data_IF_678303353853
#
_entry.id   IF_678303353853
#
_cell.length_a   1.000
_cell.length_b   1.000
_cell.length_c   1.000
_cell.angle_alpha   90.00
_cell.angle_beta   90.00
_cell.angle_gamma   90.00
#
_symmetry.space_group_name_H-M   'P 1'
#
loop_
_entity.id
_entity.type
_entity.pdbx_description
1 polymer ?
#
# COMPACT_ATOMS: atom_id res chain seq x y z
N UNK A 1 7.73 -19.84 -82.49
CA UNK A 1 8.25 -19.53 -81.61
C UNK A 1 7.42 -19.36 -80.73
N UNK A 2 6.98 -19.56 -79.67
CA UNK A 2 6.51 -19.60 -78.34
C UNK A 2 7.58 -18.79 -76.91
N UNK A 3 7.07 -17.48 -77.20
CA UNK A 3 7.78 -16.48 -76.03
C UNK A 3 7.16 -16.92 -74.43
N UNK A 4 8.11 -17.74 -73.51
CA UNK A 4 7.57 -17.71 -72.07
C UNK A 4 7.70 -16.57 -71.66
N UNK A 5 6.61 -16.05 -70.76
CA UNK A 5 7.00 -14.88 -69.76
C UNK A 5 7.13 -15.18 -68.42
N UNK A 6 8.20 -15.82 -67.94
CA UNK A 6 8.49 -15.72 -66.52
C UNK A 6 7.99 -14.16 -65.59
N UNK A 7 7.20 -14.42 -64.61
CA UNK A 7 6.63 -13.56 -63.92
C UNK A 7 7.60 -13.99 -62.51
N UNK A 8 8.59 -13.33 -62.15
CA UNK A 8 8.96 -13.26 -60.92
C UNK A 8 7.98 -12.59 -59.69
N UNK A 9 7.29 -13.06 -59.02
CA UNK A 9 6.48 -12.72 -57.81
C UNK A 9 7.55 -12.86 -56.50
N UNK A 10 8.29 -11.66 -56.24
CA UNK A 10 8.80 -10.56 -55.05
C UNK A 10 7.55 -10.88 -54.05
N UNK A 11 7.48 -11.85 -53.33
CA UNK A 11 6.93 -11.99 -51.79
C UNK A 11 7.95 -10.81 -51.12
N UNK A 12 6.56 -10.09 -50.37
CA UNK A 12 7.32 -8.79 -49.94
C UNK A 12 7.32 -9.34 -48.47
N UNK A 13 8.28 -10.17 -47.52
CA UNK A 13 7.83 -10.68 -45.93
C UNK A 13 8.11 -9.54 -45.38
N UNK A 14 7.13 -8.88 -44.72
CA UNK A 14 7.06 -8.12 -43.88
C UNK A 14 7.45 -8.48 -42.57
N UNK A 15 8.40 -8.48 -42.21
CA UNK A 15 8.31 -9.55 -40.63
C UNK A 15 7.98 -8.09 -39.94
N UNK A 16 6.50 -7.86 -39.25
CA UNK A 16 6.03 -7.31 -37.88
C UNK A 16 6.71 -7.52 -36.70
N UNK A 17 7.61 -7.31 -36.62
CA UNK A 17 8.46 -6.88 -35.18
C UNK A 17 7.50 -6.11 -34.24
N UNK A 18 6.67 -6.74 -33.64
CA UNK A 18 5.55 -6.42 -32.94
C UNK A 18 6.02 -6.26 -31.89
N UNK A 19 6.92 -4.87 -31.95
CA UNK A 19 7.23 -4.55 -30.41
C UNK A 19 6.11 -4.40 -29.19
N UNK A 20 6.29 -5.52 -28.31
CA UNK A 20 4.90 -5.92 -27.26
C UNK A 20 5.64 -4.47 -26.30
N UNK A 21 4.73 -3.48 -26.70
CA UNK A 21 4.91 -1.88 -25.65
C UNK A 21 4.80 -2.83 -24.23
N UNK A 22 6.15 -2.70 -23.38
CA UNK A 22 5.76 -3.21 -22.00
C UNK A 22 4.85 -2.53 -20.79
N UNK A 23 3.96 -3.07 -21.16
CA UNK A 23 2.64 -2.04 -20.36
C UNK A 23 2.98 -1.85 -18.60
N UNK A 24 3.38 -0.27 -18.47
CA UNK A 24 3.61 0.31 -17.39
C UNK A 24 2.63 -0.35 -16.22
N UNK A 25 3.13 -1.11 -15.12
CA UNK A 25 2.17 -1.01 -13.65
C UNK A 25 2.00 -0.11 -13.31
N UNK A 26 0.61 0.51 -13.13
CA UNK A 26 0.48 1.03 -11.89
C UNK A 26 0.39 0.71 -10.48
N UNK A 27 0.60 1.75 -9.25
CA UNK A 27 0.55 1.38 -7.87
C UNK A 27 -0.27 2.21 -7.41
N UNK A 28 -1.11 2.08 -6.46
CA UNK A 28 -2.08 3.04 -5.55
C UNK A 28 -1.25 2.61 -3.81
N UNK A 29 -1.54 3.42 -3.05
CA UNK A 29 -1.14 3.21 -1.83
C UNK A 29 -2.24 3.51 -0.77
N UNK A 30 -2.50 2.61 -0.18
CA UNK A 30 -3.37 2.40 0.88
C UNK A 30 -2.51 2.78 2.89
N UNK A 31 -1.92 4.25 2.81
CA UNK A 31 -1.12 3.88 4.08
C UNK A 31 -1.51 4.43 5.43
N UNK A 32 -0.57 4.95 6.19
CA UNK A 32 -0.50 5.81 7.30
C UNK A 32 0.31 6.66 7.30
N UNK A 33 1.35 7.56 8.29
CA UNK A 33 2.45 8.05 8.39
C UNK A 33 3.82 7.61 7.06
N UNK A 34 4.10 6.46 7.16
CA UNK A 34 5.10 5.70 6.95
C UNK A 34 4.91 6.17 5.09
N UNK A 35 3.80 6.33 4.73
CA UNK A 35 3.77 6.73 3.29
C UNK A 35 3.19 7.94 2.72
N UNK A 36 3.51 8.70 3.96
CA UNK A 36 3.00 10.45 3.64
C UNK A 36 4.34 10.90 2.80
N UNK A 37 4.08 11.93 2.24
CA UNK A 37 4.91 13.16 1.85
C UNK A 37 4.36 14.17 1.26
N UNK A 38 4.63 15.66 1.20
CA UNK A 38 3.75 16.99 1.21
C UNK A 38 4.05 16.74 -1.17
N UNK A 39 2.87 16.92 -0.97
CA UNK A 39 2.30 17.32 -2.84
C UNK A 39 2.11 15.77 -3.43
N UNK A 40 2.61 14.46 -2.54
CA UNK A 40 1.60 13.57 -3.03
C UNK A 40 1.10 13.03 -2.68
N UNK A 41 -0.32 13.06 -1.94
CA UNK A 41 -1.39 12.73 -1.25
C UNK A 41 -2.47 12.70 -1.87
N UNK A 42 -3.29 12.37 -2.17
CA UNK A 42 -4.97 12.33 -2.79
C UNK A 42 -5.94 11.86 -1.38
N UNK A 43 -6.79 12.57 -1.22
CA UNK A 43 -6.72 14.35 -1.15
C UNK A 43 -5.59 14.83 -0.49
N UNK A 44 -5.20 15.83 -1.13
CA UNK A 44 -4.32 16.80 -0.73
C UNK A 44 -4.37 17.13 1.04
N UNK A 45 -5.32 17.20 1.36
CA UNK A 45 -5.70 17.82 2.58
C UNK A 45 -5.40 16.60 4.04
N UNK A 46 -4.91 15.29 3.60
CA UNK A 46 -4.45 14.54 4.04
C UNK A 46 -3.60 14.90 5.11
N UNK A 47 -3.57 14.57 6.39
CA UNK A 47 -2.16 14.57 7.21
C UNK A 47 -1.24 14.09 6.50
N UNK A 48 0.29 14.48 6.74
CA UNK A 48 1.60 14.00 6.86
C UNK A 48 2.31 14.38 7.55
N UNK A 49 3.39 12.95 7.33
CA UNK A 49 4.66 13.24 8.43
C UNK A 49 6.10 13.77 7.54
N UNK A 50 5.91 13.68 6.30
CA UNK A 50 7.11 13.66 5.75
C UNK A 50 6.90 14.70 4.99
N UNK A 51 7.94 16.04 5.04
CA UNK A 51 7.56 17.81 3.82
C UNK A 51 9.18 17.68 3.56
N UNK A 52 9.10 18.73 2.88
CA UNK A 52 10.36 19.52 2.60
C UNK A 52 11.17 20.08 3.65
N UNK A 53 10.14 20.44 4.21
CA UNK A 53 11.20 21.49 5.54
C UNK A 53 10.85 21.05 6.75
N UNK A 54 11.69 20.05 6.68
CA UNK A 54 11.57 18.95 8.02
C UNK A 54 12.49 19.00 9.24
N UNK A 55 11.94 18.94 10.29
CA UNK A 55 12.77 18.72 11.42
C UNK A 55 13.87 18.16 11.19
N UNK A 56 15.13 18.30 11.37
CA UNK A 56 16.28 17.00 11.44
C UNK A 56 16.02 16.14 12.50
N UNK A 57 15.81 16.82 13.69
CA UNK A 57 15.15 15.76 15.05
C UNK A 57 14.24 14.64 14.70
N UNK A 58 13.34 14.45 13.68
CA UNK A 58 12.28 14.09 13.75
C UNK A 58 12.52 12.75 12.38
N UNK A 59 13.00 13.64 11.29
CA UNK A 59 13.56 13.05 10.28
C UNK A 59 14.55 12.76 9.59
N UNK A 60 15.38 12.52 8.31
CA UNK A 60 16.38 12.92 7.49
C UNK A 60 16.00 12.41 6.43
N UNK A 61 14.55 11.81 6.03
CA UNK A 61 13.56 11.69 4.65
C UNK A 61 13.55 13.20 4.20
N UNK A 62 14.86 14.04 3.33
CA UNK A 62 14.50 15.20 2.62
C UNK A 62 13.83 15.34 1.34
N UNK A 63 13.33 14.50 0.63
CA UNK A 63 12.77 14.25 -0.56
C UNK A 63 12.16 12.37 -0.48
N UNK A 64 10.91 13.24 -1.88
CA UNK A 64 9.85 11.91 -1.78
C UNK A 64 10.84 10.84 -2.57
N UNK A 65 11.99 11.19 -3.15
CA UNK A 65 12.68 10.27 -3.93
C UNK A 65 13.26 9.34 -2.65
N UNK A 66 13.53 9.61 -1.66
CA UNK A 66 13.93 9.21 -0.53
C UNK A 66 12.86 7.68 -0.43
N UNK A 67 11.21 8.25 -0.61
CA UNK A 67 10.48 7.34 0.41
C UNK A 67 10.45 6.04 -0.06
N UNK A 68 9.99 4.64 0.30
CA UNK A 68 10.26 3.48 0.19
C UNK A 68 9.37 2.98 -1.22
N UNK A 69 8.30 3.78 -1.38
CA UNK A 69 6.91 3.45 -2.32
C UNK A 69 7.49 4.18 -3.59
N UNK A 70 8.44 5.39 -3.13
CA UNK A 70 8.58 5.71 -4.63
C UNK A 70 10.06 5.52 -5.24
N UNK A 71 10.91 4.88 -4.54
CA UNK A 71 12.05 3.95 -4.98
C UNK A 71 11.55 3.09 -5.45
N UNK A 72 10.98 1.69 -4.89
CA UNK A 72 10.05 0.72 -5.24
C UNK A 72 9.36 1.29 -6.65
N UNK A 73 8.83 2.13 -6.81
CA UNK A 73 7.79 2.67 -7.95
C UNK A 73 8.93 2.55 -9.36
N UNK A 74 9.99 3.79 -8.70
CA UNK A 74 10.93 3.87 -10.19
C UNK A 74 11.86 2.49 -10.54
N UNK A 75 12.33 1.89 -9.37
CA UNK A 75 13.34 0.65 -9.54
C UNK A 75 12.63 -0.29 -10.45
N UNK A 76 11.44 -0.49 -10.37
CA UNK A 76 10.75 -1.25 -11.00
C UNK A 76 9.78 -0.86 -12.33
N UNK A 77 10.43 0.48 -12.67
CA UNK A 77 9.55 1.15 -13.68
C UNK A 77 8.01 1.63 -13.77
N UNK A 78 7.49 1.45 -12.48
CA UNK A 78 6.13 1.30 -12.11
C UNK A 78 5.65 3.27 -12.26
N UNK A 79 4.80 3.66 -12.35
CA UNK A 79 3.81 4.45 -12.17
C UNK A 79 3.01 4.49 -10.73
N UNK A 80 2.75 5.88 -10.39
CA UNK A 80 2.01 6.18 -9.15
C UNK A 80 0.05 6.54 -9.89
N UNK A 81 -0.55 5.55 -9.22
CA UNK A 81 -2.04 5.62 -9.55
C UNK A 81 -2.55 7.10 -8.41
N UNK A 82 -2.44 6.38 -7.19
CA UNK A 82 -2.72 7.00 -5.97
C UNK A 82 -2.16 6.52 -4.98
N UNK A 83 -1.63 7.92 -3.91
CA UNK A 83 -1.26 7.90 -2.75
C UNK A 83 -2.20 7.82 -1.81
N UNK A 84 -3.38 7.40 -1.21
CA UNK A 84 -4.27 7.65 -0.18
C UNK A 84 -3.73 7.39 0.90
N UNK A 85 -2.18 8.04 1.64
CA UNK A 85 -1.98 8.22 2.71
C UNK A 85 -1.98 8.78 3.92
N UNK A 86 -2.63 8.70 5.16
CA UNK A 86 -3.02 9.83 5.68
C UNK A 86 -2.77 9.72 7.44
N UNK A 87 -1.43 10.41 7.81
CA UNK A 87 -0.97 10.62 8.93
C UNK A 87 -1.70 9.99 10.62
N UNK A 88 -1.34 9.05 11.35
CA UNK A 88 -2.00 8.96 12.51
C UNK A 88 -3.22 8.26 12.10
N UNK A 89 -3.75 7.78 11.22
CA UNK A 89 -5.12 6.67 10.86
C UNK A 89 -4.68 5.40 11.36
N UNK A 90 -5.74 4.99 11.94
CA UNK A 90 -5.97 3.48 12.61
C UNK A 90 -6.95 2.39 11.37
N UNK A 91 -7.00 1.94 11.04
CA UNK A 91 -7.56 0.73 10.02
C UNK A 91 -9.09 0.60 10.83
N UNK A 92 -9.37 0.51 12.04
CA UNK A 92 -10.79 0.58 12.31
C UNK A 92 -10.96 1.88 12.13
N UNK A 93 -12.21 2.30 12.84
CA UNK A 93 -12.72 3.59 13.25
C UNK A 93 -12.15 4.19 14.55
N UNK A 94 -11.71 3.18 15.11
CA UNK A 94 -11.19 3.84 16.82
C UNK A 94 -9.55 4.08 16.26
N UNK A 95 -9.56 5.63 16.60
CA UNK A 95 -7.97 5.81 17.05
C UNK A 95 -7.54 6.49 17.98
N UNK A 96 -6.92 7.39 18.37
CA UNK A 96 -5.84 7.85 19.56
C UNK A 96 -6.85 7.90 20.77
N UNK A 97 -6.44 7.71 22.18
CA UNK A 97 -6.97 8.33 22.86
C UNK A 97 -6.96 9.80 23.32
N UNK A 98 -7.82 10.67 24.07
CA UNK A 98 -7.48 11.55 24.32
C UNK A 98 -6.95 11.67 25.50
N UNK A 99 -6.70 13.08 26.03
CA UNK A 99 -6.37 13.32 27.30
C UNK A 99 -6.90 12.49 28.33
N UNK A 100 -8.40 12.62 28.43
CA UNK A 100 -9.33 11.73 29.28
C UNK A 100 -9.54 10.20 28.69
N UNK A 101 -8.52 9.88 28.07
CA UNK A 101 -8.62 8.10 28.23
C UNK A 101 -10.02 7.47 26.95
N UNK A 102 -10.49 8.58 26.66
CA UNK A 102 -11.87 8.12 25.13
C UNK A 102 -11.32 8.43 24.37
N UNK A 103 -11.15 7.27 23.88
CA UNK A 103 -11.07 6.81 21.85
C UNK A 103 -11.23 8.31 20.86
N UNK A 104 -10.90 8.72 20.43
CA UNK A 104 -11.36 9.39 18.97
C UNK A 104 -12.07 8.27 17.84
N UNK A 105 -12.83 8.93 17.44
CA UNK A 105 -13.20 8.77 16.33
C UNK A 105 -12.64 8.66 14.95
N UNK A 106 -12.69 7.72 14.04
CA UNK A 106 -12.03 7.73 13.44
C UNK A 106 -12.48 7.60 11.37
N UNK A 107 -14.05 7.39 11.53
CA UNK A 107 -14.71 7.55 10.86
C UNK A 107 -14.37 7.75 9.61
N UNK A 108 -14.40 8.96 9.60
CA UNK A 108 -14.02 10.05 8.16
C UNK A 108 -12.34 9.97 7.64
N UNK A 109 -12.24 8.89 8.58
CA UNK A 109 -10.62 9.21 8.16
C UNK A 109 -9.39 7.78 8.26
N UNK A 110 -10.29 6.69 8.76
CA UNK A 110 -9.40 5.20 8.83
C UNK A 110 -9.26 5.06 7.45
N UNK A 111 -8.38 3.60 7.79
CA UNK A 111 -8.50 3.51 5.84
C UNK A 111 -9.14 2.54 5.35
N UNK A 112 -10.58 1.95 6.19
CA UNK A 112 -11.72 1.74 5.70
C UNK A 112 -12.67 3.01 4.78
N UNK A 113 -12.54 4.19 5.42
CA UNK A 113 -12.86 5.24 4.93
C UNK A 113 -12.47 5.09 3.71
N UNK A 114 -11.36 5.34 3.20
CA UNK A 114 -10.67 5.66 2.16
C UNK A 114 -10.12 4.69 1.23
N UNK A 115 -10.02 3.35 1.35
CA UNK A 115 -9.92 2.22 0.75
C UNK A 115 -10.82 1.98 -0.81
N UNK A 116 -11.74 2.59 -1.07
CA UNK A 116 -12.49 2.80 -2.24
C UNK A 116 -12.02 4.26 -2.89
N UNK A 117 -11.06 4.61 -2.36
CA UNK A 117 -10.60 5.93 -3.87
C UNK A 117 -9.11 5.95 -3.91
N UNK A 118 -8.58 4.65 -4.56
CA UNK A 118 -7.25 4.04 -5.08
C UNK A 118 -7.56 4.48 -6.61
N UNK A 119 -8.27 4.88 -6.98
CA UNK A 119 -8.61 4.95 -8.46
C UNK A 119 -8.33 3.19 -9.25
N UNK A 120 -7.45 3.36 -10.31
CA UNK A 120 -7.29 1.99 -10.95
C UNK A 120 -6.01 1.67 -11.40
N UNK A 121 -5.58 0.98 -10.34
CA UNK A 121 -4.20 0.95 -9.96
C UNK A 121 -3.92 -1.13 -10.62
N UNK A 122 -3.02 -1.48 -10.91
CA UNK A 122 -2.79 -2.80 -10.95
C UNK A 122 -1.76 -3.29 -9.89
N UNK A 123 -1.65 -2.83 -8.92
CA UNK A 123 -1.14 -3.03 -7.53
C UNK A 123 -1.53 -2.61 -6.58
N UNK A 124 -1.92 -2.59 -5.19
CA UNK A 124 -1.99 -2.00 -4.12
C UNK A 124 -0.99 -2.23 -2.82
N UNK A 125 -0.47 -1.48 -2.53
CA UNK A 125 -0.15 -1.68 -1.06
C UNK A 125 -0.91 -0.85 -0.56
N UNK A 126 -1.24 -2.19 0.93
CA UNK A 126 -1.83 -1.58 2.43
C UNK A 126 -0.43 -1.47 2.87
N UNK A 127 -0.03 -0.14 3.77
CA UNK A 127 0.70 -0.44 4.88
C UNK A 127 0.21 0.41 6.34
N UNK A 128 -0.19 -0.72 6.87
CA UNK A 128 -0.88 -0.37 8.18
C UNK A 128 -1.13 -1.21 9.50
N UNK A 129 -1.98 -0.82 10.16
CA UNK A 129 -1.55 -1.36 11.81
C UNK A 129 -1.06 -0.81 12.53
N UNK A 130 0.28 0.09 12.43
CA UNK A 130 1.07 0.60 13.38
C UNK A 130 0.11 1.44 14.21
N UNK A 131 -1.16 2.31 13.55
CA UNK A 131 -1.24 3.17 14.54
C UNK A 131 -2.48 2.80 15.37
N UNK A 132 -3.05 1.59 14.89
CA UNK A 132 -3.84 0.63 15.88
C UNK A 132 -3.25 -0.30 16.82
N UNK A 133 -2.23 -0.26 16.64
CA UNK A 133 -0.75 -0.71 17.53
C UNK A 133 -0.61 -0.21 18.76
N UNK A 134 -0.04 1.04 18.22
CA UNK A 134 0.39 2.23 19.35
C UNK A 134 -0.66 3.19 20.04
N UNK A 135 -2.08 3.46 19.43
CA UNK A 135 -3.10 3.55 20.12
C UNK A 135 -4.17 2.63 21.11
N UNK A 136 -3.58 1.59 20.68
CA UNK A 136 -3.99 0.08 22.39
C UNK A 136 -5.98 0.06 21.49
N UNK A 137 -5.45 0.19 20.21
CA UNK A 137 -7.52 -0.11 19.86
C UNK A 137 -8.14 -1.09 20.28
N UNK A 138 -9.23 -1.65 20.47
CA UNK A 138 -9.72 -2.60 20.88
C UNK A 138 -10.01 -3.74 19.61
N UNK A 139 -9.53 -5.25 20.16
CA UNK A 139 -9.23 -5.86 19.08
C UNK A 139 -10.61 -6.39 18.35
N UNK A 140 -11.56 -6.52 18.91
CA UNK A 140 -12.44 -7.32 18.43
C UNK A 140 -12.43 -9.07 18.53
N UNK A 141 -13.81 -9.90 18.24
CA UNK A 141 -13.21 -11.11 17.85
C UNK A 141 -13.28 -11.31 16.16
N UNK A 142 -12.37 -13.01 15.84
CA UNK A 142 -12.31 -12.79 14.49
C UNK A 142 -13.62 -12.54 13.55
N UNK A 143 -13.93 -11.87 12.51
CA UNK A 143 -15.13 -11.80 12.01
C UNK A 143 -14.78 -11.87 10.43
N UNK A 144 -15.60 -12.58 9.62
CA UNK A 144 -15.38 -12.53 8.10
C UNK A 144 -16.55 -12.77 7.21
N UNK A 145 -17.50 -12.20 7.76
CA UNK A 145 -18.80 -11.89 7.04
C UNK A 145 -19.76 -11.43 8.03
N UNK A 146 -20.72 -11.06 7.53
CA UNK A 146 -22.39 -10.23 8.75
C UNK A 146 -21.72 -9.26 9.20
N UNK A 147 -20.63 -7.91 9.02
CA UNK A 147 -20.19 -7.09 10.01
C UNK A 147 -21.07 -5.84 9.65
N UNK A 148 -21.29 -5.25 11.11
CA UNK A 148 -22.39 -4.77 11.58
C UNK A 148 -21.37 -3.41 11.54
N UNK A 149 -21.95 -1.76 11.39
CA UNK A 149 -21.05 -0.76 11.57
C UNK A 149 -20.22 -0.82 12.71
N UNK A 150 -20.73 -1.67 14.22
CA UNK A 150 -19.89 -1.26 15.45
C UNK A 150 -19.12 -2.55 15.64
N UNK A 151 -18.82 -2.96 14.57
CA UNK A 151 -17.65 -3.97 14.49
C UNK A 151 -16.31 -3.41 13.68
N UNK A 152 -16.95 -2.09 12.99
CA UNK A 152 -15.65 -1.08 12.18
C UNK A 152 -14.85 -0.81 13.17
N UNK A 153 -15.43 -0.48 14.44
CA UNK A 153 -14.04 0.04 15.67
C UNK A 153 -13.57 -0.84 16.51
N UNK A 154 -13.47 -1.67 16.27
CA UNK A 154 -12.51 -3.13 16.34
C UNK A 154 -11.54 -3.55 15.37
N UNK A 155 -10.44 -3.79 15.52
CA UNK A 155 -8.93 -4.02 14.73
C UNK A 155 -9.69 -4.78 13.61
N UNK A 156 -9.66 -6.14 14.43
CA UNK A 156 -9.78 -8.01 13.67
C UNK A 156 -10.97 -7.33 12.61
N UNK A 157 -12.20 -7.02 12.92
CA UNK A 157 -13.29 -6.95 11.94
C UNK A 157 -13.23 -6.61 11.20
N UNK A 158 -12.54 -5.23 11.51
CA UNK A 158 -12.26 -3.71 10.54
C UNK A 158 -11.16 -4.33 9.48
N UNK A 159 -10.05 -5.22 9.92
CA UNK A 159 -9.54 -5.58 8.92
C UNK A 159 -9.76 -6.36 8.03
N UNK A 160 -10.58 -7.46 8.33
CA UNK A 160 -11.13 -8.42 7.68
C UNK A 160 -12.02 -7.87 6.32
N UNK A 161 -13.09 -7.15 7.07
CA UNK A 161 -14.05 -5.96 6.68
C UNK A 161 -12.84 -5.18 5.12
N UNK A 162 -12.10 -4.62 5.58
CA UNK A 162 -10.95 -3.98 4.48
C UNK A 162 -10.45 -4.87 3.54
N UNK A 163 -10.33 -5.88 3.78
CA UNK A 163 -9.46 -6.81 2.75
C UNK A 163 -10.69 -7.54 2.29
N UNK A 164 -11.66 -8.29 2.48
CA UNK A 164 -12.96 -8.34 2.00
C UNK A 164 -13.45 -7.53 0.50
N UNK A 165 -14.05 -6.66 1.51
CA UNK A 165 -14.21 -5.24 0.29
C UNK A 165 -13.50 -4.84 -0.88
N UNK A 166 -11.72 -4.56 -0.30
CA UNK A 166 -11.09 -4.06 -1.20
C UNK A 166 -10.77 -5.77 -2.56
N UNK A 167 -11.19 -6.49 -2.20
CA UNK A 167 -10.69 -7.59 -3.40
C UNK A 167 -11.83 -7.14 -4.05
N UNK A 168 -13.39 -7.02 -4.38
CA UNK A 168 -14.24 -7.09 -4.39
C UNK A 168 -14.76 -5.96 -5.08
N UNK A 169 -14.21 -4.85 -4.50
CA UNK A 169 -13.99 -3.38 -5.28
C UNK A 169 -12.60 -3.12 -6.40
N UNK A 170 -11.90 -3.99 -6.27
CA UNK A 170 -10.70 -3.83 -6.93
C UNK A 170 -10.56 -5.48 -7.40
N UNK A 171 -11.23 -5.55 -8.61
CA UNK A 171 -11.12 -7.28 -9.11
C UNK A 171 -9.33 -7.30 -9.95
N UNK A 172 -9.08 -8.20 -9.84
CA UNK A 172 -7.89 -8.66 -10.48
C UNK A 172 -6.66 -7.79 -10.36
N UNK A 173 -7.09 -6.86 -9.41
CA UNK A 173 -5.38 -6.07 -8.88
C UNK A 173 -4.93 -6.88 -8.01
N UNK A 174 -3.47 -6.91 -7.90
CA UNK A 174 -2.54 -7.79 -6.93
C UNK A 174 -2.64 -6.60 -5.73
N UNK A 175 -3.39 -7.29 -4.60
CA UNK A 175 -3.23 -6.46 -3.07
C UNK A 175 -1.82 -7.04 -2.54
N UNK A 176 -1.07 -6.06 -1.87
CA UNK A 176 -0.14 -6.68 -0.82
C UNK A 176 -0.17 -6.12 0.69
N UNK A 177 -0.66 -6.53 1.67
CA UNK A 177 -0.51 -5.97 3.21
C UNK A 177 1.21 -5.61 3.78
N UNK A 178 1.78 -4.93 3.89
CA UNK A 178 2.91 -4.51 4.65
C UNK A 178 2.80 -4.51 6.08
N UNK A 179 3.42 -5.59 6.86
CA UNK A 179 3.21 -5.29 8.15
C UNK A 179 4.23 -5.07 9.00
N UNK A 180 4.27 -3.78 9.51
CA UNK A 180 5.32 -3.43 10.21
C UNK A 180 6.19 -3.90 11.57
N UNK A 181 7.22 -3.49 12.08
CA UNK A 181 8.04 -4.25 12.62
C UNK A 181 7.87 -3.52 14.25
N UNK A 182 7.51 -4.69 15.37
CA UNK A 182 7.78 -4.26 17.00
C UNK A 182 5.92 -3.26 16.98
N UNK A 183 5.76 -4.12 16.52
CA UNK A 183 3.60 -3.93 17.07
C UNK A 183 3.52 -4.96 17.82
N UNK A 184 2.09 -4.69 18.77
CA UNK A 184 2.09 -5.58 19.75
C UNK A 184 1.52 -6.66 18.63
N UNK A 185 1.95 -8.40 20.01
CA UNK A 185 1.74 -9.74 19.12
C UNK A 185 0.70 -9.80 18.73
N UNK A 186 -0.31 -9.49 19.46
CA UNK A 186 -1.89 -9.58 19.19
C UNK A 186 -2.10 -8.98 17.75
N UNK A 187 -1.25 -7.50 17.16
CA UNK A 187 -1.65 -6.89 16.27
C UNK A 187 -1.08 -7.74 14.58
N UNK A 188 0.03 -8.31 15.31
CA UNK A 188 1.25 -8.93 14.52
C UNK A 188 0.36 -10.10 13.95
N UNK A 189 -0.47 -10.98 15.10
CA UNK A 189 -0.59 -12.24 14.80
C UNK A 189 -2.34 -12.12 14.00
N UNK A 190 -2.85 -11.23 14.40
CA UNK A 190 -3.92 -10.52 13.97
C UNK A 190 -4.30 -10.81 12.10
N UNK A 191 -3.33 -9.99 11.93
CA UNK A 191 -2.71 -9.72 10.48
C UNK A 191 -2.41 -10.62 9.91
N UNK A 192 -1.79 -11.54 10.08
CA UNK A 192 -0.84 -12.75 9.02
C UNK A 192 -2.29 -13.34 9.25
N UNK A 193 -3.11 -13.79 10.59
CA UNK A 193 -4.31 -14.78 10.47
C UNK A 193 -5.05 -13.98 8.94
N UNK A 194 -5.18 -13.02 9.08
CA UNK A 194 -6.52 -12.37 8.53
C UNK A 194 -6.09 -12.19 6.83
N UNK A 195 -4.90 -11.81 6.81
CA UNK A 195 -4.22 -11.68 5.41
C UNK A 195 -4.19 -13.26 4.79
N UNK A 196 -4.15 -14.05 5.68
CA UNK A 196 -4.23 -15.87 5.06
C UNK A 196 -5.43 -15.84 5.14
N UNK A 197 -6.53 -15.92 5.76
CA UNK A 197 -7.72 -16.12 5.62
C UNK A 197 -8.27 -15.30 4.55
N UNK A 198 -8.30 -14.18 3.73
CA UNK A 198 -8.98 -13.63 3.04
C UNK A 198 -7.91 -13.48 1.56
N UNK A 199 -6.81 -14.28 1.61
CA UNK A 199 -6.16 -14.61 0.33
C UNK A 199 -5.47 -13.45 0.18
N UNK A 200 -4.99 -12.55 1.28
CA UNK A 200 -4.07 -12.08 0.59
C UNK A 200 -2.47 -11.79 1.30
N UNK A 201 -1.65 -11.05 0.02
CA UNK A 201 -0.49 -11.80 0.73
C UNK A 201 0.72 -10.78 1.92
N UNK A 202 0.58 -10.84 2.98
CA UNK A 202 1.51 -10.79 3.79
C UNK A 202 3.00 -9.87 3.92
N UNK A 203 3.61 -9.16 3.25
CA UNK A 203 4.56 -8.90 3.85
C UNK A 203 5.10 -8.36 5.02
N UNK A 204 5.54 -9.56 5.28
CA UNK A 204 6.29 -8.88 7.02
C UNK A 204 7.73 -8.55 7.08
N UNK A 205 8.04 -7.24 7.13
CA UNK A 205 9.44 -6.51 7.21
C UNK A 205 10.06 -6.58 8.76
N UNK A 206 11.49 -7.04 8.15
CA UNK A 206 12.39 -7.50 9.26
C UNK A 206 12.57 -5.97 9.60
N UNK A 207 13.41 -5.63 10.94
CA UNK A 207 14.01 -4.63 11.28
C UNK A 207 14.49 -3.47 10.27
N UNK A 208 14.39 -2.42 10.43
CA UNK A 208 14.77 -1.24 9.68
C UNK A 208 14.91 0.04 10.49
N UNK A 209 15.78 1.14 10.02
CA UNK A 209 16.32 2.53 10.62
C UNK A 209 14.73 3.20 10.74
N UNK A 210 15.03 3.93 12.12
CA UNK A 210 14.07 5.05 12.50
C UNK A 210 14.27 5.89 12.95
N UNK A 211 13.93 6.88 13.02
CA UNK A 211 13.83 8.00 13.57
C UNK A 211 12.56 8.64 13.85
N UNK A 212 12.42 8.90 15.60
CA UNK A 212 11.17 9.19 16.04
C UNK A 212 9.95 8.30 15.92
N UNK A 213 10.03 7.04 15.70
CA UNK A 213 9.51 6.14 15.46
C UNK A 213 9.11 5.72 14.15
N UNK A 214 9.00 6.35 13.17
CA UNK A 214 8.95 6.55 11.56
C UNK A 214 10.25 6.54 11.26
N UNK A 215 9.97 5.46 10.05
CA UNK A 215 11.41 4.86 8.91
C UNK A 215 12.13 6.24 8.47
N UNK A 216 13.45 6.28 9.15
CA UNK A 216 14.59 6.91 8.44
C UNK A 216 14.85 6.81 7.15
N UNK A 217 15.83 7.62 5.94
CA UNK A 217 16.17 7.60 4.55
C UNK A 217 16.61 6.29 4.23
N UNK A 218 17.22 5.55 5.20
CA UNK A 218 17.67 4.03 5.05
C UNK A 218 16.77 3.35 5.25
N UNK A 219 16.03 3.20 6.75
CA UNK A 219 14.60 2.45 6.70
C UNK A 219 13.79 2.71 5.74
N UNK A 220 13.36 3.83 4.88
CA UNK A 220 12.65 3.98 3.22
C UNK A 220 13.27 2.80 2.59
N UNK A 221 14.91 3.18 2.46
CA UNK A 221 15.22 2.00 1.34
C UNK A 221 15.09 0.80 1.63
N UNK A 222 15.47 0.20 2.64
CA UNK A 222 15.09 -0.93 3.48
C UNK A 222 13.81 -1.92 3.40
N UNK A 223 12.59 -0.94 3.38
CA UNK A 223 10.91 -1.50 2.93
C UNK A 223 11.07 -1.49 1.51
N UNK A 224 11.64 -0.64 0.48
CA UNK A 224 11.38 -0.92 -0.44
C UNK A 224 11.99 -2.29 -1.42
N UNK A 225 13.52 -1.98 -0.34
CA UNK A 225 13.80 -3.64 -1.08
C UNK A 225 13.46 -5.11 -0.28
N UNK A 226 13.17 -5.00 0.66
CA UNK A 226 11.85 -5.90 1.09
C UNK A 226 11.06 -6.25 0.38
N UNK A 227 10.24 -5.34 0.42
CA UNK A 227 9.09 -5.41 -0.43
C UNK A 227 9.44 -6.02 -2.07
N UNK A 228 10.49 -5.71 -2.49
CA UNK A 228 11.05 -6.23 -3.99
C UNK A 228 11.36 -7.12 -3.71
N UNK A 229 12.48 -7.58 -2.57
CA UNK A 229 12.54 -9.04 -2.36
C UNK A 229 11.65 -10.07 -2.74
N UNK A 230 10.37 -9.75 -1.59
CA UNK A 230 9.23 -10.27 -1.32
C UNK A 230 8.94 -10.75 -3.11
N UNK A 231 8.35 -9.47 -3.67
CA UNK A 231 7.59 -9.61 -5.11
C UNK A 231 8.84 -10.26 -5.87
N UNK A 232 10.01 -10.83 -6.35
CA UNK A 232 10.75 -10.91 -7.23
C UNK A 232 10.35 -13.07 -6.81
N UNK A 233 10.03 -13.12 -5.61
CA UNK A 233 10.16 -14.48 -5.31
C UNK A 233 9.14 -15.19 -6.47
N UNK A 234 7.96 -14.25 -6.53
CA UNK A 234 6.76 -14.73 -6.82
C UNK A 234 6.77 -15.26 -8.47
#
# INVERSE_FOLDING_TARGET
MKKSVIIFLLGLFCSQFGWAQKVTKSVSILGDSYSTYEGYMKPDTNAIWYWRNFDPKKTDVASVRETWWHQFIKENGYKLCVNNSYSGTTICNTGYKNAIGVFADNTQRSFIARMNDLGNPDIIFIFGGTNDSWAGVPMGEYKYEGWTWQDLYYFRPALSYLLTEMKDHYPNVEIYFILNTRLKEEVNESVKTICAKCGVDCIVLTEFGKMAGHPSRDGMKSISNQIKAYMDKK
#
